data_IF_535662753942
#
_entry.id   IF_535662753942
#
_cell.length_a   1.000
_cell.length_b   1.000
_cell.length_c   1.000
_cell.angle_alpha   90.00
_cell.angle_beta   90.00
_cell.angle_gamma   90.00
#
_symmetry.space_group_name_H-M   'P 1'
#
loop_
_entity.id
_entity.type
_entity.pdbx_description
1 polymer ?
#
# COMPACT_ATOMS: atom_id res chain seq x y z
N UNK A 1 -6.15 -5.83 -5.75
CA UNK A 1 -5.55 -4.78 -5.03
C UNK A 1 -4.83 -4.41 -6.43
N UNK A 2 -4.90 -2.85 -6.85
CA UNK A 2 -3.98 -2.51 -7.73
C UNK A 2 -3.24 -1.08 -6.78
N UNK A 3 -2.21 -1.30 -7.46
CA UNK A 3 -0.93 0.23 -6.83
C UNK A 3 -0.67 0.94 -8.30
N UNK A 4 -0.74 2.38 -8.06
CA UNK A 4 -0.36 3.16 -9.24
C UNK A 4 0.03 4.17 -8.62
N UNK A 5 1.16 4.73 -9.20
CA UNK A 5 2.23 5.89 -9.30
C UNK A 5 1.97 6.86 -10.81
N UNK A 6 1.12 7.65 -10.40
CA UNK A 6 1.69 8.71 -11.80
C UNK A 6 0.94 7.99 -13.15
N UNK A 7 -0.56 7.30 -13.01
CA UNK A 7 -0.59 6.38 -14.03
C UNK A 7 0.13 5.06 -14.06
N UNK A 8 0.87 4.58 -13.85
CA UNK A 8 1.73 3.52 -13.63
C UNK A 8 1.70 2.58 -12.73
N UNK A 9 0.52 1.36 -13.15
CA UNK A 9 0.70 0.07 -12.61
C UNK A 9 1.63 -0.19 -11.90
N UNK A 10 2.04 -0.42 -10.79
CA UNK A 10 3.13 -1.22 -9.78
C UNK A 10 3.25 -2.69 -10.33
N UNK A 11 4.10 -3.64 -10.81
CA UNK A 11 3.66 -4.81 -10.97
C UNK A 11 5.07 -5.65 -10.60
N UNK A 12 4.73 -6.88 -10.02
CA UNK A 12 5.47 -7.65 -8.61
C UNK A 12 6.77 -7.88 -9.64
N UNK A 13 8.41 -7.15 -8.62
CA UNK A 13 9.27 -7.41 -9.62
C UNK A 13 10.24 -6.37 -10.25
N UNK A 14 8.94 -5.84 -10.73
CA UNK A 14 9.58 -4.41 -12.04
C UNK A 14 9.84 -3.58 -11.16
N UNK A 15 11.24 -2.92 -11.44
CA UNK A 15 11.66 -1.54 -11.19
C UNK A 15 10.96 -0.21 -11.21
N UNK A 16 11.10 0.44 -10.54
CA UNK A 16 10.67 1.59 -10.50
C UNK A 16 11.61 2.88 -9.78
N UNK A 17 11.91 3.82 -10.70
CA UNK A 17 12.48 4.45 -10.14
C UNK A 17 12.36 5.48 -9.06
N UNK A 18 13.22 6.11 -7.96
CA UNK A 18 12.79 6.65 -7.16
C UNK A 18 12.12 8.27 -7.01
N UNK A 19 11.91 8.50 -8.36
CA UNK A 19 11.82 9.65 -9.08
C UNK A 19 10.21 9.77 -9.18
N UNK A 20 9.80 8.49 -9.63
CA UNK A 20 8.18 8.18 -9.97
C UNK A 20 7.64 8.05 -8.95
N UNK A 21 8.27 7.54 -7.35
CA UNK A 21 7.79 6.87 -6.17
C UNK A 21 7.74 8.37 -5.28
N UNK A 22 7.81 9.61 -5.74
CA UNK A 22 8.22 10.62 -4.62
C UNK A 22 6.70 11.09 -4.07
N UNK A 23 5.38 10.99 -4.55
CA UNK A 23 3.93 10.90 -3.85
C UNK A 23 3.47 9.44 -3.56
N UNK A 24 3.03 9.67 -2.74
CA UNK A 24 2.23 8.34 -2.58
C UNK A 24 1.69 7.50 -3.52
N UNK A 25 1.01 6.43 -3.32
CA UNK A 25 0.33 5.72 -4.69
C UNK A 25 -1.13 5.37 -4.40
N UNK A 26 -1.88 5.62 -5.58
CA UNK A 26 -3.26 5.10 -5.83
C UNK A 26 -3.30 3.65 -5.18
N UNK A 27 -3.34 3.27 -3.80
CA UNK A 27 -4.00 1.76 -3.29
C UNK A 27 -5.58 1.52 -4.07
N UNK A 28 -6.26 0.95 -4.90
CA UNK A 28 -7.22 0.70 -5.20
C UNK A 28 -7.47 -0.96 -4.89
N UNK A 29 -8.71 -1.25 -3.79
CA UNK A 29 -8.90 -2.58 -3.21
C UNK A 29 -10.35 -2.87 -4.60
N UNK A 30 -9.75 -4.08 -5.40
CA UNK A 30 -10.78 -4.33 -5.80
C UNK A 30 -12.11 -5.46 -4.86
N UNK A 31 -13.14 -5.60 -5.38
CA UNK A 31 -14.04 -5.96 -4.85
C UNK A 31 -14.02 -7.45 -4.28
N UNK A 32 -13.52 -7.80 -3.00
CA UNK A 32 -13.26 -8.94 -3.00
C UNK A 32 -14.77 -10.31 -3.20
N UNK A 33 -14.58 -10.75 -4.27
CA UNK A 33 -15.93 -11.57 -4.74
C UNK A 33 -17.09 -11.19 -5.41
N UNK A 34 -17.53 -12.17 -6.30
CA UNK A 34 -18.77 -12.21 -6.58
C UNK A 34 -20.12 -12.94 -5.99
N UNK A 35 -19.83 -12.97 -4.79
CA UNK A 35 -20.34 -13.05 -3.51
C UNK A 35 -21.03 -11.81 -2.62
N UNK A 36 -22.29 -11.85 -3.25
CA UNK A 36 -23.05 -10.58 -2.75
C UNK A 36 -23.39 -10.68 -1.38
N UNK A 37 -23.15 -12.02 -0.46
CA UNK A 37 -23.26 -12.65 1.15
C UNK A 37 -22.64 -11.65 1.99
N UNK A 38 -21.29 -10.95 1.18
CA UNK A 38 -20.39 -10.69 2.35
C UNK A 38 -20.35 -9.24 1.77
N UNK A 39 -21.20 -8.88 0.98
CA UNK A 39 -21.88 -7.37 1.04
C UNK A 39 -22.80 -7.03 1.76
N UNK A 40 -23.58 -8.15 2.11
CA UNK A 40 -24.60 -7.40 3.51
C UNK A 40 -24.31 -7.64 4.74
N UNK A 41 -23.07 -7.60 5.14
CA UNK A 41 -22.34 -7.45 6.58
C UNK A 41 -22.70 -6.39 6.58
N UNK A 42 -22.77 -5.40 7.59
CA UNK A 42 -22.88 -4.18 8.24
C UNK A 42 -21.45 -4.07 8.96
N UNK A 43 -20.82 -4.94 9.11
CA UNK A 43 -19.51 -5.12 9.79
C UNK A 43 -18.58 -5.47 8.41
N UNK A 44 -18.42 -4.77 7.60
CA UNK A 44 -17.82 -4.73 6.18
C UNK A 44 -16.00 -4.16 6.38
N UNK A 45 -15.60 -5.59 6.33
CA UNK A 45 -13.71 -5.61 6.84
C UNK A 45 -13.61 -4.41 6.41
N UNK A 46 -12.81 -3.52 7.45
CA UNK A 46 -11.99 -2.50 7.42
C UNK A 46 -10.49 -3.30 6.81
N UNK A 47 -10.06 -2.67 6.01
CA UNK A 47 -8.74 -3.28 5.65
C UNK A 47 -7.40 -2.32 6.01
N UNK A 48 -6.42 -2.66 6.02
CA UNK A 48 -5.02 -1.84 6.32
C UNK A 48 -4.25 -2.09 5.12
N UNK A 49 -3.15 -0.59 4.77
CA UNK A 49 -2.47 -0.98 4.07
C UNK A 49 -1.38 -0.30 4.59
N UNK A 50 -0.60 -1.31 4.34
CA UNK A 50 0.99 -1.34 5.43
C UNK A 50 2.10 -1.56 3.75
N UNK A 51 3.23 -0.23 3.97
CA UNK A 51 4.12 -0.21 3.31
C UNK A 51 4.94 -0.17 3.19
N UNK A 52 6.68 -1.32 3.61
CA UNK A 52 7.34 -1.54 4.18
C UNK A 52 9.12 -1.50 3.29
N UNK A 53 9.76 -1.32 3.45
CA UNK A 53 11.36 -1.61 3.13
C UNK A 53 11.90 -3.06 4.01
N UNK A 54 12.21 -4.49 3.46
CA UNK A 54 12.90 -5.44 4.28
C UNK A 54 14.05 -5.21 4.04
N UNK A 55 14.73 -4.19 3.32
CA UNK A 55 16.32 -4.33 2.82
C UNK A 55 16.63 -2.90 2.77
N UNK A 56 16.44 -2.32 4.33
CA UNK A 56 17.06 -1.30 4.55
C UNK A 56 18.48 -1.02 5.00
N UNK A 57 19.68 -0.38 4.87
CA UNK A 57 20.80 -1.02 4.87
C UNK A 57 21.63 -1.78 4.07
N UNK A 58 20.63 -2.21 3.19
CA UNK A 58 21.06 -2.93 1.35
C UNK A 58 20.43 -4.35 2.13
N UNK A 59 20.23 -4.67 0.70
CA UNK A 59 19.73 -6.58 1.02
C UNK A 59 20.42 -7.04 1.85
N UNK A 60 21.77 -7.61 1.34
CA UNK A 60 22.71 -8.14 2.04
C UNK A 60 22.83 -7.96 3.66
N UNK A 61 22.59 -6.66 4.18
CA UNK A 61 22.83 -6.71 5.98
C UNK A 61 21.85 -5.70 6.41
N UNK A 62 21.05 -6.42 6.35
CA UNK A 62 19.48 -5.27 6.67
C UNK A 62 18.79 -4.92 8.33
N UNK A 63 20.07 -4.67 8.94
CA UNK A 63 19.74 -4.44 10.35
C UNK A 63 19.03 -3.75 10.76
N UNK A 64 18.24 -2.74 9.91
CA UNK A 64 17.29 -2.08 10.08
C UNK A 64 16.09 -2.31 9.28
N UNK A 65 16.07 -3.42 9.02
CA UNK A 65 14.40 -4.18 8.71
C UNK A 65 13.76 -4.05 9.80
N UNK A 66 12.47 -3.84 9.82
CA UNK A 66 11.17 -3.39 8.23
C UNK A 66 11.25 -1.90 8.43
N UNK A 67 11.49 -0.97 7.49
CA UNK A 67 11.31 0.10 7.35
C UNK A 67 10.00 0.31 6.97
N UNK A 68 9.00 1.04 7.86
CA UNK A 68 7.75 1.80 7.85
C UNK A 68 7.39 2.82 6.86
N UNK A 69 7.61 2.45 5.01
CA UNK A 69 7.03 3.97 4.52
C UNK A 69 5.77 4.20 4.34
N UNK A 70 4.84 3.65 4.99
CA UNK A 70 3.39 4.19 5.24
C UNK A 70 2.54 3.46 5.51
N UNK A 71 1.55 3.82 6.67
CA UNK A 71 0.40 2.94 7.18
C UNK A 71 -1.18 3.78 7.24
N UNK A 72 -1.96 3.11 6.45
CA UNK A 72 -3.38 3.55 6.81
C UNK A 72 -4.78 2.69 7.17
N UNK A 73 -5.03 2.88 8.03
CA UNK A 73 -5.89 1.72 8.34
C UNK A 73 -7.13 1.82 7.92
N UNK A 74 -8.49 1.55 8.69
CA UNK A 74 -9.56 1.17 8.75
C UNK A 74 -10.71 2.00 7.40
N UNK A 75 -9.79 1.19 6.21
CA UNK A 75 -10.41 1.49 4.60
C UNK A 75 -11.68 0.75 4.57
N UNK A 76 -12.17 1.24 4.09
CA UNK A 76 -13.81 0.49 3.79
C UNK A 76 -13.17 -0.79 2.39
N UNK A 77 -13.68 -1.59 2.49
CA UNK A 77 -13.02 -2.93 1.26
C UNK A 77 -13.38 -2.84 -0.12
N UNK A 78 -14.82 -2.18 -0.27
CA UNK A 78 -14.58 -1.80 -1.94
C UNK A 78 -13.63 -0.35 -2.21
N UNK A 79 -13.36 0.57 -1.44
CA UNK A 79 -12.53 1.61 -2.03
C UNK A 79 -11.33 1.93 -2.05
N UNK A 80 -10.42 2.75 -1.93
CA UNK A 80 -9.15 2.73 -1.95
C UNK A 80 -8.60 3.51 -0.60
N UNK A 81 -6.97 3.64 -0.68
CA UNK A 81 -6.19 3.96 0.63
C UNK A 81 -6.65 5.63 0.90
N UNK A 82 -7.54 6.44 0.41
CA UNK A 82 -7.95 7.48 0.78
C UNK A 82 -8.99 7.51 1.54
N UNK A 83 -9.88 6.48 1.63
CA UNK A 83 -10.88 6.56 2.41
C UNK A 83 -10.49 5.80 3.76
N UNK A 84 -9.32 5.76 4.05
CA UNK A 84 -8.87 5.13 5.33
C UNK A 84 -8.45 6.47 6.24
N UNK A 85 -7.85 5.77 7.29
CA UNK A 85 -7.11 7.15 8.18
C UNK A 85 -5.69 6.26 7.98
N UNK A 86 -4.88 7.76 8.27
CA UNK A 86 -3.38 7.35 7.37
C UNK A 86 -2.89 7.64 9.30
N UNK A 87 -2.04 6.55 9.37
CA UNK A 87 -1.58 6.06 10.91
C UNK A 87 -0.07 6.68 10.76
N UNK A 88 0.19 6.39 9.75
CA UNK A 88 1.83 6.85 9.53
C UNK A 88 2.05 7.27 8.01
N UNK A 89 2.59 8.75 7.80
CA UNK A 89 2.19 9.33 6.69
C UNK A 89 3.51 8.73 5.53
N UNK A 90 3.41 9.09 3.96
CA UNK A 90 3.98 8.55 3.08
C UNK A 90 5.49 9.11 3.12
N UNK A 91 6.25 8.27 3.37
CA UNK A 91 7.87 8.41 2.65
C UNK A 91 8.22 8.16 1.69
N UNK A 92 8.55 8.86 1.28
CA UNK A 92 9.10 8.51 -0.11
C UNK A 92 10.28 7.16 -0.37
N UNK A 93 10.56 6.63 -0.84
CA UNK A 93 11.43 5.22 -0.88
C UNK A 93 12.44 5.92 -1.10
N UNK A 94 13.26 6.18 -0.89
CA UNK A 94 14.87 6.77 -0.89
C UNK A 94 15.54 5.45 -0.80
N UNK A 95 16.88 5.03 -1.50
CA UNK A 95 18.12 4.67 -1.58
C UNK A 95 18.98 4.71 -0.13
N UNK A 96 18.71 4.03 0.97
CA UNK A 96 19.66 4.31 1.87
C UNK A 96 21.73 4.06 1.63
#
# INVERSE_FOLDING_TARGET
MSITYNNRLVCNGHEIYPSAVTNNPRVRFREVTSDLSLLCDPQASHLMQVMTDPDVQGPSDPYLREHLHWMVRDIPGTTDATFGREVVSYEMPSKA
#
